data_IF_531001289251
#
_entry.id   IF_531001289251
#
_cell.length_a   1.000
_cell.length_b   1.000
_cell.length_c   1.000
_cell.angle_alpha   90.00
_cell.angle_beta   90.00
_cell.angle_gamma   90.00
#
_symmetry.space_group_name_H-M   'P 1'
#
loop_
_entity.id
_entity.type
_entity.pdbx_description
1 polymer ?
#
# COMPACT_ATOMS: atom_id res chain seq x y z
N UNK A 1 11.04 7.74 -31.49
CA UNK A 1 9.39 7.68 -31.79
C UNK A 1 8.68 8.08 -30.17
N UNK A 2 7.79 8.59 -29.97
CA UNK A 2 6.96 8.75 -29.13
C UNK A 2 5.56 7.97 -28.71
N UNK A 3 6.03 7.30 -27.49
CA UNK A 3 4.82 6.55 -27.26
C UNK A 3 3.99 7.27 -26.22
N UNK A 4 2.64 6.79 -26.50
CA UNK A 4 1.59 7.79 -25.51
C UNK A 4 0.15 6.73 -24.87
N UNK A 5 0.76 6.69 -22.94
CA UNK A 5 -0.13 6.46 -22.49
C UNK A 5 -1.45 7.29 -21.57
N UNK A 6 -2.34 6.93 -21.29
CA UNK A 6 -3.04 7.66 -19.99
C UNK A 6 -2.58 7.91 -18.65
N UNK A 7 -1.94 6.85 -18.59
CA UNK A 7 -1.35 6.71 -17.28
C UNK A 7 0.15 6.30 -17.11
N UNK A 8 1.57 7.30 -16.60
CA UNK A 8 2.32 6.87 -15.83
C UNK A 8 2.73 6.36 -14.62
N UNK A 9 2.87 5.10 -14.06
CA UNK A 9 3.24 4.91 -13.56
C UNK A 9 5.09 4.69 -12.95
N UNK A 10 5.61 5.14 -11.89
CA UNK A 10 6.94 5.10 -11.86
C UNK A 10 7.21 4.19 -10.40
N UNK A 11 7.54 3.18 -10.58
CA UNK A 11 7.28 2.36 -9.27
C UNK A 11 6.90 0.91 -9.58
N UNK A 12 7.61 -0.25 -9.06
CA UNK A 12 7.47 -1.96 -9.31
C UNK A 12 6.45 -2.09 -8.36
N UNK A 13 6.51 -1.67 -7.26
CA UNK A 13 6.07 -2.35 -5.80
C UNK A 13 4.36 -2.11 -5.78
N UNK A 14 3.84 -2.60 -4.55
CA UNK A 14 2.61 -2.78 -4.43
C UNK A 14 1.51 -1.57 -4.86
N UNK A 15 1.64 -0.61 -4.49
CA UNK A 15 1.10 1.27 -4.75
C UNK A 15 1.05 1.26 -6.01
N UNK A 16 2.20 1.11 -6.94
CA UNK A 16 1.87 1.42 -8.73
C UNK A 16 1.58 0.33 -8.77
N UNK A 17 2.08 -0.70 -8.89
CA UNK A 17 0.97 -2.13 -9.63
C UNK A 17 -0.61 -2.32 -9.34
N UNK A 18 -0.85 -2.20 -8.06
CA UNK A 18 -2.65 -1.88 -7.47
C UNK A 18 -3.28 -0.63 -8.51
N UNK A 19 -2.23 1.00 -8.68
CA UNK A 19 -2.82 1.56 -9.20
C UNK A 19 -2.86 1.11 -10.73
N UNK A 20 -2.13 0.52 -11.45
CA UNK A 20 -1.98 0.29 -12.83
C UNK A 20 -3.13 -0.86 -13.40
N UNK A 21 -3.24 -1.80 -12.35
CA UNK A 21 -4.07 -2.73 -12.25
C UNK A 21 -5.55 -2.29 -12.59
N UNK A 22 -5.88 -1.03 -11.45
CA UNK A 22 -6.98 -0.18 -11.04
C UNK A 22 -7.56 0.38 -12.70
N UNK A 23 -6.14 1.18 -12.87
CA UNK A 23 -6.53 1.93 -14.14
C UNK A 23 -6.79 1.07 -15.79
N UNK A 24 -6.17 -0.07 -15.95
CA UNK A 24 -6.20 -0.73 -16.75
C UNK A 24 -7.70 -1.71 -16.85
N UNK A 25 -7.90 -1.78 -15.85
CA UNK A 25 -9.27 -2.48 -15.71
C UNK A 25 -10.34 -1.97 -16.38
N UNK A 26 -9.98 -0.23 -16.05
CA UNK A 26 -11.02 0.56 -16.71
C UNK A 26 -10.99 1.07 -17.96
N UNK A 27 -10.21 0.41 -18.51
CA UNK A 27 -9.94 0.77 -20.09
C UNK A 27 -8.89 1.24 -20.24
N UNK A 28 -7.88 1.69 -19.44
CA UNK A 28 -6.85 3.11 -20.04
C UNK A 28 -5.74 2.22 -19.94
N UNK A 29 -5.09 3.02 -20.46
CA UNK A 29 -3.60 2.48 -21.40
C UNK A 29 -2.44 2.74 -20.14
N UNK A 30 -1.62 2.32 -19.64
CA UNK A 30 -0.70 2.39 -18.70
C UNK A 30 0.44 2.04 -18.61
N UNK A 31 1.73 2.91 -18.64
CA UNK A 31 3.14 2.58 -19.14
C UNK A 31 3.45 2.65 -17.21
N UNK A 32 4.08 1.33 -17.08
CA UNK A 32 4.98 1.09 -15.80
C UNK A 32 6.47 1.12 -15.69
N UNK A 33 7.26 2.21 -15.43
CA UNK A 33 8.65 2.11 -15.23
C UNK A 33 9.24 1.67 -14.27
N UNK A 34 10.33 0.97 -13.84
CA UNK A 34 10.86 0.66 -12.93
C UNK A 34 12.65 0.87 -12.89
N UNK A 35 13.32 1.02 -11.68
CA UNK A 35 14.72 1.45 -11.98
C UNK A 35 15.41 0.06 -12.27
N UNK A 36 15.22 -1.07 -12.19
CA UNK A 36 15.78 -2.46 -12.63
C UNK A 36 14.84 -2.98 -13.12
N UNK A 37 14.87 -4.97 -12.85
CA UNK A 37 13.34 -5.26 -13.05
C UNK A 37 12.34 -4.96 -11.93
N UNK A 38 11.04 -5.91 -12.35
CA UNK A 38 9.62 -5.85 -11.42
C UNK A 38 10.39 -6.27 -9.44
N UNK A 39 11.45 -7.53 -9.79
CA UNK A 39 11.73 -7.92 -8.52
C UNK A 39 12.63 -7.21 -8.37
N UNK A 40 12.79 -5.66 -8.13
CA UNK A 40 13.71 -4.75 -7.71
C UNK A 40 13.05 -4.21 -6.00
N UNK A 41 11.74 -4.70 -6.11
CA UNK A 41 11.00 -3.67 -5.32
C UNK A 41 10.78 -4.41 -3.92
N UNK A 42 10.69 -3.23 -2.89
CA UNK A 42 10.62 -3.88 -1.44
C UNK A 42 9.44 -4.72 -1.50
N UNK A 43 8.33 -4.75 -1.95
CA UNK A 43 7.10 -5.31 -2.05
C UNK A 43 7.82 -7.12 -2.29
N UNK A 44 8.93 -6.80 -3.25
CA UNK A 44 9.18 -8.28 -3.38
C UNK A 44 9.92 -9.14 -2.70
N UNK A 45 10.91 -8.29 -1.58
CA UNK A 45 11.26 -8.70 -0.73
C UNK A 45 10.86 -9.02 0.67
N UNK A 46 9.70 -8.14 0.73
CA UNK A 46 9.07 -8.26 1.95
C UNK A 46 8.71 -9.48 2.50
N UNK A 47 9.11 -10.31 3.36
CA UNK A 47 8.70 -11.20 4.64
C UNK A 47 8.01 -10.83 5.75
N UNK A 48 7.12 -11.93 6.21
CA UNK A 48 5.78 -11.41 7.28
C UNK A 48 4.65 -11.89 6.64
N UNK A 49 4.00 -10.79 8.17
CA UNK A 49 2.59 -10.90 7.81
C UNK A 49 2.13 -9.65 7.62
N UNK A 50 1.10 -9.10 7.34
CA UNK A 50 0.13 -8.11 7.90
C UNK A 50 -0.21 -8.28 9.27
N UNK A 51 -0.58 -6.74 9.79
CA UNK A 51 -1.00 -6.84 11.65
C UNK A 51 -2.27 -5.71 10.92
N UNK A 52 -3.55 -6.48 11.23
CA UNK A 52 -4.53 -5.87 10.79
C UNK A 52 -5.72 -5.87 12.15
N UNK A 53 -6.48 -5.34 12.25
CA UNK A 53 -7.60 -5.00 13.34
C UNK A 53 -8.65 -5.88 12.20
N UNK A 54 -8.96 -7.34 12.86
CA UNK A 54 -10.05 -7.96 12.24
C UNK A 54 -11.45 -8.59 12.75
N UNK A 55 -10.76 -8.57 14.19
CA UNK A 55 -12.06 -9.45 15.38
C UNK A 55 -12.07 -8.09 16.31
N UNK A 56 -13.30 -7.05 16.39
CA UNK A 56 -13.26 -5.80 17.16
C UNK A 56 -13.53 -6.68 18.32
N UNK A 57 -14.11 -7.89 18.83
CA UNK A 57 -14.28 -8.43 20.45
C UNK A 57 -13.06 -8.83 20.87
N UNK A 58 -11.97 -8.77 20.17
CA UNK A 58 -11.20 -8.69 21.28
C UNK A 58 -9.39 -8.12 20.87
N UNK A 59 -10.15 -7.21 19.61
CA UNK A 59 -9.01 -6.15 19.63
C UNK A 59 -9.75 -5.30 19.10
N UNK A 60 -8.99 -3.83 19.06
CA UNK A 60 -9.56 -2.44 18.69
C UNK A 60 -8.55 -1.46 18.06
N UNK A 61 -8.88 -0.70 16.89
CA UNK A 61 -8.64 0.26 16.06
C UNK A 61 -7.60 1.35 17.47
N UNK A 62 -7.98 1.84 18.13
CA UNK A 62 -7.40 2.49 19.37
C UNK A 62 -5.89 2.29 19.83
N UNK A 63 -6.43 0.84 20.07
CA UNK A 63 -5.29 -0.18 20.59
C UNK A 63 -3.42 0.15 19.68
N UNK A 64 -3.99 -0.82 18.32
CA UNK A 64 -3.30 -0.49 17.69
C UNK A 64 -2.26 0.64 16.35
N UNK A 65 -3.56 2.07 16.28
CA UNK A 65 -3.03 3.09 16.60
C UNK A 65 -1.80 3.78 17.57
N UNK A 66 -2.37 3.20 18.83
CA UNK A 66 -1.57 3.62 19.65
C UNK A 66 -0.03 3.10 19.86
N UNK A 67 -0.30 1.69 19.34
CA UNK A 67 0.94 0.64 19.64
C UNK A 67 1.87 1.09 18.30
N UNK A 68 1.22 1.57 17.21
CA UNK A 68 2.04 2.04 16.13
C UNK A 68 2.65 3.34 16.64
N UNK A 69 1.94 4.07 17.48
CA UNK A 69 2.57 5.28 17.40
C UNK A 69 3.91 5.51 18.16
N UNK A 70 3.74 4.27 19.10
CA UNK A 70 4.56 3.86 20.35
C UNK A 70 6.07 3.38 19.35
N UNK A 71 5.29 2.64 18.61
CA UNK A 71 6.56 2.03 17.81
C UNK A 71 7.53 2.87 17.23
N UNK A 72 6.76 3.87 16.38
CA UNK A 72 7.61 4.85 15.87
C UNK A 72 7.90 6.05 16.90
N UNK A 73 8.42 5.44 18.01
CA UNK A 73 8.71 6.97 18.89
C UNK A 73 8.35 8.51 18.64
N UNK A 74 7.02 8.06 18.46
CA UNK A 74 5.79 9.32 18.71
C UNK A 74 5.90 10.10 17.05
N UNK A 75 6.78 9.93 15.68
CA UNK A 75 7.08 10.20 15.25
C UNK A 75 6.23 9.94 13.82
N UNK A 76 5.48 9.37 14.08
CA UNK A 76 4.43 9.09 12.94
C UNK A 76 3.43 10.22 12.53
N UNK A 77 2.93 10.09 11.36
CA UNK A 77 1.75 11.14 11.20
C UNK A 77 0.74 10.55 11.35
N UNK A 78 0.14 10.79 13.09
CA UNK A 78 -1.12 10.18 13.47
C UNK A 78 -2.48 9.72 12.53
N UNK A 79 -2.60 11.04 11.74
CA UNK A 79 -4.02 10.98 10.56
C UNK A 79 -3.23 9.76 9.57
N UNK A 80 -2.20 9.57 9.04
CA UNK A 80 -1.64 9.06 8.33
C UNK A 80 -2.02 7.18 8.76
N UNK A 81 -1.50 6.89 10.49
CA UNK A 81 -1.65 6.17 11.15
C UNK A 81 -2.91 5.40 11.18
N UNK A 82 -4.06 6.39 11.52
CA UNK A 82 -5.52 5.65 11.55
C UNK A 82 -6.34 5.31 10.47
N UNK A 83 -5.77 5.97 9.42
CA UNK A 83 -6.26 6.14 8.04
C UNK A 83 -6.10 4.82 7.35
N UNK A 84 -4.54 4.08 7.65
CA UNK A 84 -4.09 2.81 7.49
C UNK A 84 -4.60 1.47 8.30
N UNK A 85 -4.66 1.88 9.47
CA UNK A 85 -5.44 1.29 10.41
C UNK A 85 -6.82 0.65 10.25
N UNK A 86 -7.37 1.93 10.39
CA UNK A 86 -8.88 2.00 10.03
C UNK A 86 -9.43 1.19 8.57
N UNK A 87 -9.11 1.36 7.47
CA UNK A 87 -8.81 0.90 6.00
C UNK A 87 -8.14 -0.51 5.87
N UNK A 88 -7.71 -0.98 6.82
CA UNK A 88 -6.81 -2.75 6.66
C UNK A 88 -7.45 -3.49 6.76
N UNK A 89 -8.73 -3.80 7.34
CA UNK A 89 -9.81 -4.84 7.33
C UNK A 89 -10.52 -5.04 5.85
N UNK A 90 -10.88 -3.63 4.95
CA UNK A 90 -11.81 -3.82 4.16
C UNK A 90 -10.56 -4.36 3.00
N UNK A 91 -9.03 -4.32 2.59
CA UNK A 91 -8.07 -4.06 1.74
C UNK A 91 -7.66 -5.72 2.28
N UNK A 92 -7.96 -5.94 2.89
CA UNK A 92 -7.11 -7.53 3.33
C UNK A 92 -7.91 -8.60 2.89
N UNK A 93 -9.66 -8.17 2.26
CA UNK A 93 -10.29 -9.22 2.10
C UNK A 93 -9.94 -10.36 0.61
#
# INVERSE_FOLDING_TARGET
MVQRFDYLVIGSGIAGMSFALKVANEGKSVALICKAGQEEANTYFAQGGIASVTNLKVDNFEKHIEDTMIAGDWLSDRAAVEKVVKEAPSQIK
#
